data_IF_698827486682
#
_entry.id   IF_698827486682
#
_cell.length_a   1.000
_cell.length_b   1.000
_cell.length_c   1.000
_cell.angle_alpha   90.00
_cell.angle_beta   90.00
_cell.angle_gamma   90.00
#
_symmetry.space_group_name_H-M   'P 1'
#
loop_
_entity.id
_entity.type
_entity.pdbx_description
1 polymer ?
#
# COMPACT_ATOMS: atom_id res chain seq x y z
N UNK A 1 -49.14 4.32 -7.98
CA UNK A 1 -47.77 4.29 -8.89
C UNK A 1 -46.85 5.36 -8.47
N UNK A 2 -47.39 6.70 -8.16
CA UNK A 2 -46.37 7.62 -8.28
C UNK A 2 -45.47 7.24 -6.43
N UNK A 3 -46.64 7.20 -5.75
CA UNK A 3 -45.77 6.85 -4.13
C UNK A 3 -44.26 5.75 -4.78
N UNK A 4 -45.06 4.87 -5.09
CA UNK A 4 -43.98 3.75 -5.17
C UNK A 4 -42.64 3.65 -6.40
N UNK A 5 -42.31 4.73 -7.07
CA UNK A 5 -41.66 5.64 -8.02
C UNK A 5 -40.74 6.40 -6.93
N UNK A 6 -41.44 7.05 -6.04
CA UNK A 6 -40.65 7.57 -5.15
C UNK A 6 -39.83 6.96 -4.42
N UNK A 7 -41.13 5.94 -3.69
CA UNK A 7 -39.76 5.27 -2.50
C UNK A 7 -38.77 3.86 -3.52
N UNK A 8 -38.96 3.85 -4.63
CA UNK A 8 -37.56 3.19 -5.04
C UNK A 8 -36.80 4.08 -5.68
N UNK A 9 -36.79 5.29 -6.21
CA UNK A 9 -35.51 6.63 -5.55
C UNK A 9 -35.00 6.61 -4.61
N UNK A 10 -36.39 6.60 -3.46
CA UNK A 10 -35.30 7.12 -2.28
C UNK A 10 -33.94 5.75 -1.81
N UNK A 11 -35.29 4.75 -2.26
CA UNK A 11 -33.76 3.74 -1.71
C UNK A 11 -32.47 4.06 -2.06
N UNK A 12 -32.94 4.20 -3.68
CA UNK A 12 -31.81 3.73 -4.72
C UNK A 12 -30.70 4.81 -4.09
N UNK A 13 -31.15 5.85 -3.85
CA UNK A 13 -30.23 7.25 -3.41
C UNK A 13 -29.67 6.88 -2.35
N UNK A 14 -30.80 6.53 -1.23
CA UNK A 14 -29.85 6.07 0.19
C UNK A 14 -29.05 4.78 0.26
N UNK A 15 -29.07 3.79 -0.67
CA UNK A 15 -27.75 2.74 -1.29
C UNK A 15 -26.72 3.34 -1.69
N UNK A 16 -26.57 4.38 -2.89
CA UNK A 16 -25.41 4.81 -3.24
C UNK A 16 -24.84 5.60 -2.52
N UNK A 17 -25.29 6.30 -1.57
CA UNK A 17 -24.75 7.79 -0.28
C UNK A 17 -24.43 6.35 0.66
N UNK A 18 -25.09 5.57 0.83
CA UNK A 18 -24.37 4.39 1.96
C UNK A 18 -23.18 4.15 1.63
N UNK A 19 -23.19 3.39 0.50
CA UNK A 19 -21.84 2.65 -0.28
C UNK A 19 -20.45 3.79 -0.37
N UNK A 20 -21.07 4.94 -0.90
CA UNK A 20 -19.56 6.18 -1.01
C UNK A 20 -19.77 6.50 0.38
N UNK A 21 -20.53 6.82 1.39
CA UNK A 21 -20.06 6.74 2.61
C UNK A 21 -18.67 5.98 3.51
N UNK A 22 -19.39 4.85 3.22
CA UNK A 22 -18.37 3.07 3.37
C UNK A 22 -17.52 3.66 3.15
N UNK A 23 -17.36 3.41 1.51
CA UNK A 23 -16.12 3.67 1.32
C UNK A 23 -15.07 4.64 1.35
N UNK A 24 -15.59 5.91 1.02
CA UNK A 24 -14.53 7.02 1.22
C UNK A 24 -14.41 6.80 2.88
N UNK A 25 -15.01 6.65 4.13
CA UNK A 25 -14.43 5.98 5.23
C UNK A 25 -13.46 5.04 5.19
N UNK A 26 -13.49 3.89 4.54
CA UNK A 26 -12.69 3.17 4.63
C UNK A 26 -11.17 3.89 4.11
N UNK A 27 -10.96 4.66 3.02
CA UNK A 27 -10.13 5.13 2.34
C UNK A 27 -9.47 6.11 3.04
N UNK A 28 -10.01 6.96 4.23
CA UNK A 28 -9.96 7.72 4.93
C UNK A 28 -8.99 6.82 6.43
N UNK A 29 -8.97 6.03 6.78
CA UNK A 29 -8.41 5.05 7.26
C UNK A 29 -7.69 3.89 7.58
N UNK A 30 -8.19 3.46 6.17
CA UNK A 30 -7.33 2.59 5.44
C UNK A 30 -5.41 3.19 5.92
N UNK A 31 -5.02 3.98 6.29
CA UNK A 31 -3.22 4.39 6.42
C UNK A 31 -3.29 3.95 7.61
N UNK A 32 -4.47 4.44 8.63
CA UNK A 32 -4.39 4.72 10.16
C UNK A 32 -4.01 3.42 11.28
N UNK A 33 -3.74 1.99 10.27
CA UNK A 33 -3.43 0.92 10.97
C UNK A 33 -2.18 0.77 11.58
N UNK A 34 -1.09 1.89 10.72
CA UNK A 34 0.31 1.62 11.48
C UNK A 34 0.75 2.82 12.99
N UNK A 35 0.83 2.22 13.36
CA UNK A 35 1.81 3.25 14.68
C UNK A 35 2.04 4.60 14.25
N UNK A 36 2.85 4.48 13.09
CA UNK A 36 3.61 5.66 12.53
C UNK A 36 2.98 6.35 11.83
N UNK A 37 1.63 6.06 11.46
CA UNK A 37 0.77 6.33 10.30
C UNK A 37 1.47 8.15 9.93
N UNK A 38 1.49 8.67 10.90
CA UNK A 38 1.70 10.74 11.07
C UNK A 38 2.89 10.67 10.53
N UNK A 39 3.82 10.25 10.36
CA UNK A 39 5.52 10.48 10.07
C UNK A 39 5.47 9.96 9.41
N UNK A 40 5.13 8.90 8.05
CA UNK A 40 5.36 7.82 7.20
C UNK A 40 5.19 8.88 6.34
N UNK A 41 5.98 9.12 5.05
CA UNK A 41 6.09 10.12 4.01
C UNK A 41 6.13 9.10 2.78
N UNK A 42 5.86 9.80 1.40
CA UNK A 42 6.24 9.09 0.92
C UNK A 42 6.59 10.31 -0.79
N UNK A 43 7.87 9.85 -1.20
CA UNK A 43 8.62 10.59 -1.91
C UNK A 43 8.47 10.50 -3.41
N UNK A 44 7.45 11.46 -3.75
CA UNK A 44 7.07 12.07 -5.39
C UNK A 44 7.50 13.12 -5.86
N UNK A 45 8.08 12.39 -7.08
CA UNK A 45 8.72 13.34 -8.27
C UNK A 45 7.40 14.22 -8.52
N UNK A 46 7.91 15.56 -8.61
CA UNK A 46 6.65 16.46 -9.43
C UNK A 46 7.37 17.24 -10.24
N UNK A 47 7.25 17.25 -11.43
CA UNK A 47 7.38 18.30 -12.17
C UNK A 47 6.33 19.42 -12.61
N UNK A 48 6.62 19.92 -13.45
CA UNK A 48 5.76 21.26 -14.01
C UNK A 48 4.62 20.45 -14.94
N UNK A 49 4.65 19.01 -15.61
CA UNK A 49 3.59 18.84 -15.91
C UNK A 49 2.50 17.19 -15.41
N UNK A 50 3.44 17.10 -14.68
CA UNK A 50 3.07 15.73 -13.90
C UNK A 50 3.70 15.28 -12.54
N UNK A 51 3.25 14.62 -11.66
CA UNK A 51 3.83 14.04 -10.56
C UNK A 51 3.42 12.83 -10.73
N UNK A 52 4.44 12.23 -10.40
CA UNK A 52 4.78 10.40 -10.23
C UNK A 52 5.28 10.10 -8.67
N UNK A 53 4.61 8.75 -8.93
CA UNK A 53 5.15 8.15 -7.10
C UNK A 53 6.55 7.32 -7.20
N UNK A 54 7.29 7.60 -8.53
CA UNK A 54 8.66 6.85 -8.96
C UNK A 54 9.48 7.74 -8.98
N UNK A 55 10.51 7.18 -8.31
CA UNK A 55 11.85 8.09 -8.18
C UNK A 55 13.16 6.96 -8.74
N UNK A 56 14.16 7.69 -9.42
CA UNK A 56 15.44 7.33 -9.87
C UNK A 56 15.96 6.56 -8.73
N UNK A 57 16.35 5.22 -8.48
CA UNK A 57 17.25 4.60 -7.33
C UNK A 57 18.28 5.65 -6.74
N UNK A 58 19.02 6.26 -7.27
CA UNK A 58 20.64 6.61 -6.88
C UNK A 58 20.27 8.12 -6.13
N UNK A 59 18.46 8.94 -6.75
CA UNK A 59 18.30 10.35 -5.97
C UNK A 59 17.71 9.50 -4.92
N UNK A 60 16.99 8.71 -4.87
CA UNK A 60 15.97 8.41 -3.40
C UNK A 60 16.97 7.96 -2.56
N UNK A 61 18.16 7.08 -3.15
CA UNK A 61 19.38 6.88 -1.78
C UNK A 61 19.89 8.30 -1.39
N UNK A 62 20.42 9.16 -2.39
CA UNK A 62 20.89 10.16 -1.60
C UNK A 62 19.89 11.24 -1.12
N UNK A 63 18.99 11.43 -1.21
CA UNK A 63 17.68 12.04 -0.72
C UNK A 63 17.79 11.26 0.94
N UNK A 64 17.68 10.32 0.91
CA UNK A 64 17.43 9.71 2.26
C UNK A 64 18.59 9.50 3.00
N UNK A 65 19.70 9.81 2.40
CA UNK A 65 21.11 10.32 3.59
C UNK A 65 21.28 11.82 3.43
N UNK A 66 20.53 12.59 2.94
CA UNK A 66 20.88 14.22 2.89
C UNK A 66 20.39 14.93 4.43
N UNK A 67 19.20 14.14 5.14
CA UNK A 67 18.95 14.88 5.96
C UNK A 67 18.67 13.66 7.70
N UNK A 68 19.40 14.76 9.00
CA UNK A 68 19.41 13.80 10.21
C UNK A 68 18.17 13.59 10.48
N UNK A 69 16.74 14.15 9.77
CA UNK A 69 15.42 13.95 10.17
C UNK A 69 14.67 12.72 9.42
N UNK A 70 15.57 12.11 8.52
CA UNK A 70 14.95 10.78 7.63
C UNK A 70 15.41 10.05 8.53
N UNK A 71 14.81 9.17 9.57
CA UNK A 71 15.36 8.10 10.48
C UNK A 71 15.53 6.93 9.75
N UNK A 72 14.47 6.42 8.82
CA UNK A 72 14.75 5.25 7.85
C UNK A 72 14.13 5.79 6.61
N UNK A 73 14.68 5.25 5.57
CA UNK A 73 13.94 5.34 4.20
C UNK A 73 13.93 3.67 3.72
N UNK A 74 12.66 3.28 2.92
CA UNK A 74 12.86 2.28 2.44
C UNK A 74 12.16 2.88 1.00
N UNK A 75 12.91 1.68 -0.46
CA UNK A 75 12.45 1.96 -1.49
C UNK A 75 11.83 0.54 -1.69
N UNK A 76 10.27 0.86 -2.52
CA UNK A 76 9.56 -0.07 -2.80
C UNK A 76 9.77 0.14 -4.80
N UNK A 77 9.99 -1.20 -4.99
CA UNK A 77 9.90 -1.52 -6.57
C UNK A 77 8.48 -2.39 -7.15
N UNK A 78 7.35 -1.77 -7.28
CA UNK A 78 6.39 -2.53 -7.54
C UNK A 78 5.92 -3.74 -8.95
N UNK A 79 7.08 -3.42 -9.52
CA UNK A 79 7.01 -3.47 -10.75
C UNK A 79 8.09 -5.17 -11.00
N UNK A 80 8.23 -5.82 -10.03
CA UNK A 80 9.04 -7.12 -10.10
C UNK A 80 8.09 -8.56 -11.39
N UNK A 81 6.87 -8.21 -11.00
CA UNK A 81 6.10 -9.17 -11.51
C UNK A 81 5.36 -10.37 -10.56
N UNK A 82 4.99 -11.69 -11.25
CA UNK A 82 5.31 -12.49 -10.87
C UNK A 82 6.06 -13.44 -11.25
N UNK A 83 6.64 -13.93 -9.59
CA UNK A 83 7.88 -14.81 -9.36
C UNK A 83 7.22 -16.51 -8.87
N UNK A 84 7.96 -17.05 -9.60
CA UNK A 84 7.86 -18.93 -9.40
C UNK A 84 9.03 -18.82 -8.09
N UNK A 85 8.53 -19.36 -7.25
CA UNK A 85 9.09 -20.22 -5.98
C UNK A 85 8.84 -21.39 -5.64
N UNK A 86 9.65 -21.85 -5.01
CA UNK A 86 9.31 -23.82 -4.40
C UNK A 86 9.57 -23.97 -3.26
N UNK A 87 8.38 -23.89 -2.26
CA UNK A 87 8.62 -24.17 -1.05
C UNK A 87 8.50 -25.50 -0.67
N UNK A 88 9.46 -26.23 -0.10
CA UNK A 88 9.33 -27.18 0.30
C UNK A 88 9.87 -28.07 2.07
N UNK A 89 8.80 -28.99 1.95
CA UNK A 89 9.08 -29.70 3.91
C UNK A 89 8.97 -31.20 3.34
N UNK A 90 10.17 -31.50 4.36
CA UNK A 90 10.41 -33.09 3.66
C UNK A 90 9.48 -33.84 2.69
N UNK A 91 11.02 -33.61 1.73
CA UNK A 91 10.75 -33.98 0.46
C UNK A 91 9.70 -33.44 -1.00
N UNK A 92 8.24 -32.97 -0.39
CA UNK A 92 7.58 -32.04 -1.20
C UNK A 92 7.64 -31.17 -1.23
N UNK A 93 8.01 -30.68 -2.50
CA UNK A 93 8.12 -29.03 -3.51
C UNK A 93 7.03 -29.15 -3.70
N UNK A 94 6.46 -27.92 -3.43
CA UNK A 94 5.42 -27.20 -3.89
C UNK A 94 5.63 -26.18 -4.51
N UNK A 95 5.12 -25.84 -6.31
CA UNK A 95 5.84 -24.54 -6.81
C UNK A 95 4.56 -23.26 -6.64
N UNK A 96 4.89 -22.17 -6.06
CA UNK A 96 3.82 -21.01 -6.61
C UNK A 96 4.05 -19.99 -7.40
N UNK A 97 3.21 -19.35 -7.39
CA UNK A 97 2.87 -18.05 -8.62
C UNK A 97 2.23 -17.30 -7.98
N UNK A 98 3.26 -16.26 -7.57
CA UNK A 98 2.71 -15.19 -6.40
C UNK A 98 2.99 -13.87 -7.09
N UNK A 99 2.33 -12.97 -7.18
CA UNK A 99 3.27 -11.53 -7.35
C UNK A 99 3.95 -10.89 -6.19
N UNK A 100 5.19 -10.37 -6.49
CA UNK A 100 6.38 -10.08 -5.93
C UNK A 100 6.57 -8.43 -6.24
N UNK A 101 6.78 -7.96 -4.87
CA UNK A 101 7.18 -6.45 -4.93
C UNK A 101 8.88 -6.77 -3.93
N UNK A 102 9.87 -6.06 -4.09
CA UNK A 102 10.82 -5.77 -4.10
C UNK A 102 10.62 -4.59 -3.00
N UNK A 103 11.52 -4.87 -2.48
CA UNK A 103 11.79 -3.56 -1.26
C UNK A 103 13.22 -3.79 -0.35
N UNK A 104 13.62 -2.55 0.29
CA UNK A 104 14.85 -2.22 1.03
C UNK A 104 14.25 -2.41 2.44
N UNK A 105 15.37 -3.27 3.68
CA UNK A 105 15.19 -3.50 4.52
C UNK A 105 14.29 -2.85 5.71
N UNK A 106 14.82 -1.33 4.94
CA UNK A 106 14.14 -0.46 5.82
C UNK A 106 12.37 -0.73 6.24
N UNK A 107 11.19 -1.41 5.25
CA UNK A 107 10.03 -1.50 4.96
C UNK A 107 9.51 -2.16 6.66
N UNK A 108 10.36 -3.31 7.06
CA UNK A 108 10.26 -3.79 8.52
C UNK A 108 9.95 -2.65 9.70
N UNK A 109 11.02 -1.63 9.42
CA UNK A 109 11.14 -0.69 10.38
C UNK A 109 9.66 0.43 10.63
N UNK A 110 9.55 0.63 9.23
CA UNK A 110 8.52 1.42 8.94
C UNK A 110 6.90 1.00 9.09
N UNK A 111 6.64 -0.07 8.67
CA UNK A 111 5.37 -0.58 9.03
C UNK A 111 5.24 -1.94 9.52
N UNK A 112 4.88 -1.59 10.77
CA UNK A 112 4.87 -2.68 11.72
C UNK A 112 4.50 -3.73 11.38
N UNK A 113 5.04 -4.45 10.86
CA UNK A 113 5.09 -6.02 10.32
C UNK A 113 5.41 -6.85 11.46
N UNK A 114 4.27 -8.07 11.79
CA UNK A 114 4.22 -8.83 12.37
C UNK A 114 4.90 -9.85 12.21
N UNK A 115 6.13 -10.43 12.69
CA UNK A 115 6.70 -11.64 12.31
C UNK A 115 5.74 -12.99 12.50
N UNK A 116 5.22 -13.63 12.09
CA UNK A 116 4.42 -15.12 12.94
C UNK A 116 5.35 -16.01 12.83
N UNK A 117 6.63 -15.96 12.42
CA UNK A 117 7.43 -17.19 12.28
C UNK A 117 9.03 -16.52 11.49
N UNK A 118 9.79 -17.61 12.08
CA UNK A 118 11.11 -17.35 11.70
C UNK A 118 11.58 -15.58 12.25
N UNK A 119 12.66 -15.12 11.91
CA UNK A 119 13.82 -14.64 11.75
C UNK A 119 14.26 -13.58 10.74
N UNK A 120 14.41 -11.88 11.26
CA UNK A 120 14.58 -10.98 10.33
C UNK A 120 16.29 -11.00 10.28
#
# INVERSE_FOLDING_TARGET
MAATLNICGLVIAFTLFNSVAIRTESERTFDKIHSKAEVIYRLDCVTSKSQWPTQILPFAQAFASSSPHILVSTIINPYVGEVYFTIGRDEILKGYKEPVITCTPGIVSIFDFQLVEGSL
#
